data_IF_283460243612
#
_entry.id   IF_283460243612
#
_cell.length_a   1.000
_cell.length_b   1.000
_cell.length_c   1.000
_cell.angle_alpha   90.00
_cell.angle_beta   90.00
_cell.angle_gamma   90.00
#
_symmetry.space_group_name_H-M   'P 1'
#
loop_
_entity.id
_entity.type
_entity.pdbx_description
1 polymer ?
#
# COMPACT_ATOMS: atom_id res chain seq x y z
N UNK A 1 1.28 -73.85 16.16
CA UNK A 1 0.91 -72.78 16.46
C UNK A 1 2.21 -72.19 15.30
N UNK A 2 2.92 -71.99 14.23
CA UNK A 2 3.61 -71.52 13.41
C UNK A 2 2.79 -70.80 11.95
N UNK A 3 1.51 -71.48 11.90
CA UNK A 3 1.09 -70.76 10.37
C UNK A 3 0.17 -69.93 10.39
N UNK A 4 -0.59 -69.93 11.62
CA UNK A 4 -1.55 -68.57 11.78
C UNK A 4 -0.82 -67.21 11.93
N UNK A 5 0.44 -67.10 12.87
CA UNK A 5 1.47 -66.19 13.40
C UNK A 5 2.06 -65.76 12.11
N UNK A 6 2.45 -66.19 11.35
CA UNK A 6 3.28 -66.23 9.83
C UNK A 6 2.30 -65.25 8.75
N UNK A 7 1.02 -65.80 9.23
CA UNK A 7 0.10 -64.93 8.16
C UNK A 7 -0.43 -63.96 8.82
N UNK A 8 -0.65 -63.96 9.94
CA UNK A 8 -1.04 -62.64 10.60
C UNK A 8 -0.13 -61.68 10.54
N UNK A 9 1.20 -61.90 10.61
CA UNK A 9 2.54 -60.56 10.40
C UNK A 9 2.55 -60.17 9.02
N UNK A 10 2.03 -61.11 7.98
CA UNK A 10 2.42 -60.76 6.41
C UNK A 10 1.41 -59.49 5.94
N UNK A 11 0.31 -59.74 6.82
CA UNK A 11 -1.32 -59.35 6.69
C UNK A 11 -1.02 -57.75 6.88
N UNK A 12 -0.78 -57.98 8.54
CA UNK A 12 -0.01 -56.61 9.11
C UNK A 12 0.69 -55.85 8.75
N UNK A 13 1.94 -56.73 7.99
CA UNK A 13 2.89 -55.63 7.40
C UNK A 13 2.42 -55.08 5.74
N UNK A 14 1.94 -55.98 5.23
CA UNK A 14 1.32 -55.16 4.13
C UNK A 14 0.51 -54.35 4.01
N UNK A 15 -0.65 -54.81 4.89
CA UNK A 15 -1.14 -53.45 5.69
C UNK A 15 -0.51 -51.99 5.86
N UNK A 16 0.44 -51.87 6.38
CA UNK A 16 1.24 -50.95 6.99
C UNK A 16 1.90 -50.82 5.81
N UNK A 17 2.63 -51.60 4.83
CA UNK A 17 3.18 -50.37 3.89
C UNK A 17 2.36 -50.09 2.93
N UNK A 18 1.02 -50.30 2.30
CA UNK A 18 -0.14 -49.58 1.94
C UNK A 18 -0.43 -48.30 2.52
N UNK A 19 -0.66 -48.23 3.94
CA UNK A 19 -0.80 -47.12 4.52
C UNK A 19 0.01 -46.07 4.28
N UNK A 20 1.23 -46.40 4.51
CA UNK A 20 2.21 -45.87 4.78
C UNK A 20 2.71 -44.75 3.11
N UNK A 21 2.57 -45.95 2.31
CA UNK A 21 2.36 -45.44 0.71
C UNK A 21 1.40 -44.70 0.58
N UNK A 22 -0.06 -44.69 0.71
CA UNK A 22 -1.06 -43.71 0.62
C UNK A 22 -0.59 -42.28 1.11
N UNK A 23 -0.05 -42.17 2.51
CA UNK A 23 0.15 -41.19 3.28
C UNK A 23 0.95 -40.37 2.80
N UNK A 24 2.32 -41.22 2.09
CA UNK A 24 3.22 -40.46 1.13
C UNK A 24 2.88 -40.05 0.22
N UNK A 25 2.17 -40.56 -0.86
CA UNK A 25 1.19 -40.16 -1.87
C UNK A 25 0.56 -38.87 -1.52
N UNK A 26 -0.70 -38.76 -0.51
CA UNK A 26 -1.04 -37.49 0.08
C UNK A 26 -0.31 -36.60 0.52
N UNK A 27 0.85 -37.23 1.28
CA UNK A 27 1.33 -35.92 1.87
C UNK A 27 2.34 -35.10 0.70
N UNK A 28 2.62 -35.21 -0.78
CA UNK A 28 3.25 -35.00 -1.30
C UNK A 28 2.35 -33.90 -1.91
N UNK A 29 0.86 -34.65 -2.87
CA UNK A 29 0.01 -34.01 -3.34
C UNK A 29 -0.42 -32.65 -2.30
N UNK A 30 -0.63 -32.59 -1.06
CA UNK A 30 -1.06 -31.55 0.18
C UNK A 30 -0.32 -30.65 0.42
N UNK A 31 0.98 -31.02 0.24
CA UNK A 31 2.20 -29.57 0.14
C UNK A 31 1.98 -28.80 -0.97
N UNK A 32 2.31 -29.58 -1.62
CA UNK A 32 2.22 -28.58 -3.22
C UNK A 32 0.93 -28.00 -3.23
N UNK A 33 0.15 -28.43 -2.76
CA UNK A 33 -1.58 -27.51 -3.13
C UNK A 33 -1.34 -26.60 -1.64
N UNK A 34 -0.78 -26.20 -0.80
CA UNK A 34 -0.61 -25.74 -0.26
C UNK A 34 -0.11 -24.31 0.14
N UNK A 35 1.23 -24.86 -0.74
CA UNK A 35 2.29 -23.41 -1.13
C UNK A 35 1.34 -22.65 -2.23
N UNK A 36 0.86 -23.21 -3.13
CA UNK A 36 0.13 -22.33 -4.04
C UNK A 36 -0.84 -21.94 -3.80
N UNK A 37 -1.84 -22.32 -2.56
CA UNK A 37 -2.83 -21.55 -2.38
C UNK A 37 -2.43 -20.60 -0.99
N UNK A 38 -1.27 -20.74 0.10
CA UNK A 38 -0.37 -19.76 0.35
C UNK A 38 0.00 -18.32 -0.30
N UNK A 39 0.83 -18.74 -2.23
CA UNK A 39 1.11 -18.06 -3.06
C UNK A 39 -0.05 -16.80 -3.46
N UNK A 40 -0.79 -17.85 -3.77
CA UNK A 40 -1.96 -16.74 -4.51
C UNK A 40 -2.99 -15.97 -3.42
N UNK A 41 -2.69 -16.34 -1.97
CA UNK A 41 -3.66 -15.76 -0.75
C UNK A 41 -2.43 -14.14 -1.12
N UNK A 42 -1.59 -14.62 -0.54
CA UNK A 42 -0.83 -13.38 -0.58
C UNK A 42 -1.22 -12.36 -1.86
N UNK A 43 -0.87 -12.58 -3.16
CA UNK A 43 -0.44 -11.86 -3.84
C UNK A 43 -2.14 -11.25 -4.34
N UNK A 44 -3.60 -12.27 -3.96
CA UNK A 44 -4.41 -11.22 -3.95
C UNK A 44 -4.82 -10.10 -2.63
N UNK A 45 -4.11 -10.39 -1.54
CA UNK A 45 -4.16 -9.47 -0.69
C UNK A 45 -3.42 -8.32 -1.21
N UNK A 46 -2.13 -8.92 -2.13
CA UNK A 46 -1.18 -7.52 -1.90
C UNK A 46 -2.12 -6.78 -3.33
N UNK A 47 -2.43 -7.51 -4.11
CA UNK A 47 -3.83 -6.60 -5.36
C UNK A 47 -4.77 -5.63 -4.69
N UNK A 48 -5.37 -6.29 -3.38
CA UNK A 48 -6.50 -5.59 -2.42
C UNK A 48 -5.89 -4.44 -1.90
N UNK A 49 -4.63 -4.53 -1.38
CA UNK A 49 -3.89 -3.43 -0.65
C UNK A 49 -3.57 -2.55 -1.59
N UNK A 50 -3.32 -2.60 -3.22
CA UNK A 50 -2.76 -1.54 -4.45
C UNK A 50 -3.90 -0.62 -4.60
N UNK A 51 -5.27 -1.53 -4.76
CA UNK A 51 -6.33 -1.05 -5.01
C UNK A 51 -7.06 0.28 -3.96
N UNK A 52 -6.74 -0.33 -2.38
CA UNK A 52 -7.36 0.58 -1.62
C UNK A 52 -6.55 1.85 -1.65
N UNK A 53 -4.78 1.45 -1.86
CA UNK A 53 -3.94 2.62 -2.03
C UNK A 53 -4.42 3.61 -2.84
N UNK A 54 -4.62 3.26 -4.19
CA UNK A 54 -4.76 3.79 -5.78
C UNK A 54 -6.09 4.33 -5.53
N UNK A 55 -7.17 4.03 -4.90
CA UNK A 55 -8.49 4.96 -4.84
C UNK A 55 -8.85 5.64 -3.97
N UNK A 56 -7.79 5.47 -2.61
CA UNK A 56 -7.56 6.57 -1.52
C UNK A 56 -6.54 7.68 -2.02
N UNK A 57 -5.57 7.65 -2.54
CA UNK A 57 -4.90 8.74 -3.91
C UNK A 57 -5.28 9.54 -4.49
N UNK A 58 -6.08 8.47 -5.04
CA UNK A 58 -7.35 9.06 -6.36
C UNK A 58 -7.97 10.27 -5.43
N UNK A 59 -8.90 9.97 -4.57
CA UNK A 59 -9.98 10.31 -4.16
C UNK A 59 -8.98 11.90 -3.09
N UNK A 60 -8.25 11.49 -2.78
CA UNK A 60 -7.25 12.68 -2.03
C UNK A 60 -6.72 13.64 -3.27
N UNK A 61 -6.25 13.34 -3.89
CA UNK A 61 -6.33 14.06 -5.06
C UNK A 61 -7.29 15.42 -5.45
N UNK A 62 -8.31 14.37 -5.80
CA UNK A 62 -9.59 15.34 -6.22
C UNK A 62 -9.47 16.17 -5.63
N UNK A 63 -9.88 15.82 -3.76
CA UNK A 63 -10.10 16.98 -2.85
C UNK A 63 -9.19 17.89 -2.63
N UNK A 64 -7.65 17.60 -3.15
CA UNK A 64 -6.56 18.83 -3.05
C UNK A 64 -7.07 19.66 -3.90
N UNK A 65 -7.35 18.99 -5.71
CA UNK A 65 -8.43 19.91 -6.70
C UNK A 65 -8.86 20.81 -5.89
N UNK A 66 -9.74 20.44 -5.17
CA UNK A 66 -10.93 21.36 -4.70
C UNK A 66 -10.64 22.25 -3.73
N UNK A 67 -9.99 21.75 -3.39
CA UNK A 67 -9.28 23.04 -1.59
C UNK A 67 -8.16 23.97 -2.64
N UNK A 68 -7.41 23.54 -3.40
CA UNK A 68 -6.59 24.61 -4.38
C UNK A 68 -7.15 25.59 -4.29
N UNK A 69 -8.49 25.23 -5.32
CA UNK A 69 -9.61 26.13 -6.32
C UNK A 69 -9.64 26.88 -5.35
N UNK A 70 -10.63 26.65 -4.52
CA UNK A 70 -11.02 27.74 -2.97
C UNK A 70 -9.97 28.45 -2.54
N UNK A 71 -8.66 28.13 -2.16
CA UNK A 71 -7.82 28.62 -1.58
C UNK A 71 -7.18 29.62 -3.37
N UNK A 72 -7.22 29.48 -4.15
CA UNK A 72 -6.50 30.50 -5.14
C UNK A 72 -7.85 31.98 -4.58
N UNK A 73 -8.88 31.49 -4.31
CA UNK A 73 -9.75 33.11 -4.34
C UNK A 73 -9.81 33.27 -2.79
N UNK A 74 -9.57 32.92 -1.98
CA UNK A 74 -9.18 32.96 -0.23
C UNK A 74 -8.52 33.44 0.62
N UNK A 75 -7.16 32.56 -0.16
CA UNK A 75 -5.79 32.99 0.25
C UNK A 75 -4.72 33.14 -0.48
N UNK A 76 -5.13 34.88 -0.43
CA UNK A 76 -4.54 35.55 -1.56
C UNK A 76 -3.24 36.10 -1.36
N UNK A 77 -2.58 35.83 0.22
CA UNK A 77 -2.05 36.64 0.67
C UNK A 77 -0.62 35.46 2.05
N UNK A 78 0.13 35.41 2.25
CA UNK A 78 1.00 34.73 2.56
C UNK A 78 0.17 34.23 4.03
N UNK A 79 -0.12 35.20 4.83
CA UNK A 79 -0.92 34.98 6.16
C UNK A 79 -2.12 34.23 6.18
N UNK A 80 -2.85 34.45 4.53
CA UNK A 80 -4.15 33.89 4.71
C UNK A 80 -3.96 32.57 4.14
N UNK A 81 -2.74 32.36 3.38
CA UNK A 81 -2.14 30.81 3.00
C UNK A 81 -1.76 29.68 3.64
N UNK A 82 -0.96 30.36 4.78
CA UNK A 82 -0.37 30.13 6.49
C UNK A 82 -1.70 29.29 6.95
N UNK A 83 -2.61 30.30 7.04
CA UNK A 83 -3.85 29.81 8.21
C UNK A 83 -4.69 28.61 7.33
N UNK A 84 -4.75 28.91 5.99
CA UNK A 84 -5.43 27.84 5.08
C UNK A 84 -4.42 26.18 5.10
N UNK A 85 -3.56 26.20 5.31
CA UNK A 85 -2.76 25.12 5.65
C UNK A 85 -2.38 24.63 7.06
N UNK A 86 -2.52 25.37 7.94
CA UNK A 86 -2.73 24.98 9.14
C UNK A 86 -4.14 24.78 9.67
N UNK A 87 -5.52 25.22 9.17
CA UNK A 87 -6.16 24.92 9.12
C UNK A 87 -6.68 23.41 8.25
N UNK A 88 -6.57 23.26 7.49
CA UNK A 88 -5.98 21.13 6.67
C UNK A 88 -5.45 20.60 7.26
N UNK A 89 -4.15 20.97 7.99
CA UNK A 89 -3.39 19.97 8.80
C UNK A 89 -4.57 19.96 10.23
N UNK A 90 -4.47 20.75 10.61
CA UNK A 90 -6.12 20.19 12.01
C UNK A 90 -6.80 19.29 11.61
N UNK A 91 -7.57 19.84 10.42
CA UNK A 91 -8.78 18.61 10.31
C UNK A 91 -8.06 17.87 9.46
N UNK A 92 -7.12 17.31 8.71
CA UNK A 92 -6.62 16.13 8.28
C UNK A 92 -5.16 15.68 8.78
N UNK A 93 -4.99 15.20 9.64
CA UNK A 93 -3.61 15.33 10.38
C UNK A 93 -2.96 14.15 9.85
N UNK A 94 -3.86 13.75 8.76
CA UNK A 94 -2.87 12.11 8.11
C UNK A 94 -1.81 13.02 6.96
N UNK A 95 -1.94 14.03 6.98
CA UNK A 95 -1.06 14.82 6.04
C UNK A 95 0.50 15.69 6.50
N UNK A 96 1.75 14.94 6.59
CA UNK A 96 3.11 14.92 7.08
C UNK A 96 3.01 16.22 7.00
N UNK A 97 2.94 17.12 5.90
CA UNK A 97 3.45 18.23 5.62
C UNK A 97 2.27 19.42 4.19
N UNK A 98 2.26 20.23 4.39
CA UNK A 98 1.40 20.88 3.34
C UNK A 98 1.78 22.08 2.78
N UNK A 99 1.83 22.80 1.42
CA UNK A 99 2.54 24.19 1.39
C UNK A 99 1.82 24.68 0.16
N UNK A 100 2.05 26.06 0.17
CA UNK A 100 1.64 26.38 -1.76
C UNK A 100 2.92 26.68 -1.87
N UNK A 101 3.77 26.59 -2.92
CA UNK A 101 4.57 27.48 -3.87
C UNK A 101 4.54 28.29 -5.26
N UNK A 102 4.93 29.41 -5.17
CA UNK A 102 5.15 29.94 -6.08
C UNK A 102 5.32 29.15 -7.47
N UNK A 103 5.07 30.61 -8.63
CA UNK A 103 5.23 29.50 -9.80
C UNK A 103 7.05 29.62 -10.00
N UNK A 104 8.04 29.93 -9.48
CA UNK A 104 9.06 29.64 -9.68
C UNK A 104 9.72 28.40 -8.67
N UNK A 105 9.03 27.74 -8.00
CA UNK A 105 8.95 26.81 -7.31
C UNK A 105 9.79 27.17 -5.33
N UNK A 106 9.46 28.56 -5.42
CA UNK A 106 9.58 28.71 -4.25
C UNK A 106 8.12 29.38 -3.03
N UNK A 107 8.80 27.82 -2.00
CA UNK A 107 7.54 28.20 -0.97
C UNK A 107 6.94 28.97 -0.33
N UNK A 108 5.82 29.58 0.07
CA UNK A 108 5.66 30.92 0.17
C UNK A 108 4.71 30.78 1.55
N UNK A 109 4.13 29.13 2.03
CA UNK A 109 3.60 29.31 3.33
C UNK A 109 3.48 27.96 3.48
N UNK A 110 3.32 27.25 4.06
CA UNK A 110 3.33 25.76 4.87
C UNK A 110 2.88 25.36 6.24
N UNK A 111 2.51 24.35 6.67
CA UNK A 111 2.42 23.67 7.63
C UNK A 111 3.47 23.49 8.64
N UNK A 112 3.74 25.11 9.74
CA UNK A 112 4.52 24.89 10.70
C UNK A 112 5.82 25.37 10.38
N UNK A 113 5.78 26.30 9.14
CA UNK A 113 6.84 27.15 8.52
C UNK A 113 7.81 26.29 7.68
N UNK A 114 7.72 25.19 7.41
CA UNK A 114 8.60 23.89 7.34
C UNK A 114 8.92 24.34 5.39
N UNK A 115 10.15 24.61 5.34
CA UNK A 115 10.50 25.06 3.45
C UNK A 115 10.23 26.36 3.32
N UNK A 116 9.26 27.35 3.95
CA UNK A 116 9.13 28.51 3.48
C UNK A 116 10.32 29.14 3.36
N UNK A 117 10.63 29.82 2.05
CA UNK A 117 11.64 30.27 1.46
C UNK A 117 12.37 29.42 0.50
N UNK A 118 12.16 28.20 0.97
CA UNK A 118 13.19 27.35 0.05
C UNK A 118 12.57 27.12 -1.30
N UNK A 119 13.34 26.74 -2.11
CA UNK A 119 13.39 26.33 -3.52
C UNK A 119 12.75 24.55 -3.51
N UNK A 120 11.59 24.13 -4.32
CA UNK A 120 11.32 22.83 -4.55
C UNK A 120 11.65 22.74 -6.24
N UNK A 121 11.41 24.01 -6.91
CA UNK A 121 11.88 23.61 -8.31
C UNK A 121 12.04 22.38 -9.08
N UNK A 122 13.65 22.08 -8.43
CA UNK A 122 13.88 20.63 -8.66
C UNK A 122 12.87 19.36 -8.36
N UNK A 123 12.17 19.61 -7.61
CA UNK A 123 11.37 18.72 -7.16
C UNK A 123 10.58 17.61 -8.02
N UNK A 124 10.43 16.39 -8.17
CA UNK A 124 9.84 15.53 -9.63
C UNK A 124 8.01 16.36 -9.43
N UNK A 125 7.54 16.36 -7.87
CA UNK A 125 6.37 16.41 -7.68
C UNK A 125 5.94 17.58 -8.07
N UNK A 126 6.74 18.87 -8.09
CA UNK A 126 6.20 20.13 -8.45
C UNK A 126 6.41 20.56 -9.96
N UNK A 127 7.97 20.05 -10.50
CA UNK A 127 7.54 20.06 -11.82
C UNK A 127 6.41 19.25 -12.76
N UNK A 128 6.20 18.13 -12.08
CA UNK A 128 4.48 17.94 -12.89
C UNK A 128 3.53 18.57 -12.46
N UNK A 129 3.42 18.70 -11.03
CA UNK A 129 2.59 19.66 -10.43
C UNK A 129 1.79 20.65 -10.73
N UNK A 130 2.92 21.57 -11.67
CA UNK A 130 2.86 23.25 -12.13
C UNK A 130 1.92 22.63 -13.66
N UNK A 131 2.02 21.74 -13.93
CA UNK A 131 1.09 21.16 -15.26
C UNK A 131 0.00 20.60 -15.27
N UNK A 132 -0.68 19.78 -13.99
CA UNK A 132 -1.58 19.51 -13.58
C UNK A 132 -1.75 18.68 -12.22
N UNK A 133 -2.46 18.20 -12.25
CA UNK A 133 -2.50 17.68 -10.79
C UNK A 133 -1.86 16.42 -10.66
N UNK A 134 -0.82 16.29 -9.63
CA UNK A 134 0.00 15.16 -9.79
C UNK A 134 0.36 14.22 -8.91
N UNK A 135 0.67 12.76 -8.71
CA UNK A 135 0.55 12.40 -7.44
C UNK A 135 2.67 11.95 -8.02
N UNK A 136 3.41 11.49 -7.26
CA UNK A 136 4.69 10.73 -7.38
C UNK A 136 5.22 9.60 -6.16
N UNK A 137 5.33 8.46 -6.95
CA UNK A 137 5.67 7.52 -6.38
C UNK A 137 6.90 7.02 -5.66
N UNK A 138 6.84 7.22 -4.31
CA UNK A 138 8.08 7.08 -3.32
C UNK A 138 8.25 6.04 -3.84
N UNK A 139 9.26 5.44 -4.57
CA UNK A 139 10.12 3.80 -4.57
C UNK A 139 10.87 3.70 -3.52
#
# INVERSE_FOLDING_TARGET
MRLRTLLALVFAAGALLLTAAATSLVSQFVAARVQIRAEAHIAELAEHLRQIIDANIAERLGDMAVLSAVARTNATRPEAQRAWVDALRESFPAYAWIGFADRSGTVVASTGGMLEGESVAARPWFQRGIEAPAVIDVH
#
